data_IF_584879314511
#
_entry.id   IF_584879314511
#
_cell.length_a   1.000
_cell.length_b   1.000
_cell.length_c   1.000
_cell.angle_alpha   90.00
_cell.angle_beta   90.00
_cell.angle_gamma   90.00
#
_symmetry.space_group_name_H-M   'P 1'
#
loop_
_entity.id
_entity.type
_entity.pdbx_description
1 polymer ?
#
# COMPACT_ATOMS: atom_id res chain seq x y z
N UNK A 1 10.33 26.91 -1.09
CA UNK A 1 10.75 25.46 -0.80
C UNK A 1 11.85 25.76 -0.24
N UNK A 2 12.10 26.15 0.88
CA UNK A 2 13.72 25.83 0.76
C UNK A 2 14.48 24.06 0.34
N UNK A 3 14.63 23.63 -0.19
CA UNK A 3 15.34 22.58 -0.49
C UNK A 3 16.13 22.55 1.04
N UNK A 4 15.77 21.45 1.47
CA UNK A 4 16.90 20.86 2.99
C UNK A 4 18.18 20.74 2.00
N UNK A 5 19.57 21.40 2.59
CA UNK A 5 20.81 20.65 2.23
C UNK A 5 20.87 19.00 2.54
N UNK A 6 20.19 18.39 2.11
CA UNK A 6 20.56 16.98 2.24
C UNK A 6 22.21 16.45 2.13
N UNK A 7 22.82 16.05 3.67
CA UNK A 7 23.77 15.52 3.22
C UNK A 7 23.88 14.24 2.43
N UNK A 8 24.99 14.16 1.53
CA UNK A 8 25.14 12.94 0.94
C UNK A 8 24.95 11.55 1.91
N UNK A 9 25.34 11.81 2.97
CA UNK A 9 25.08 10.84 4.10
C UNK A 9 23.70 10.24 4.21
N UNK A 10 23.09 11.19 4.11
CA UNK A 10 21.83 11.50 4.76
C UNK A 10 20.60 10.62 2.75
N UNK A 11 21.28 11.27 2.32
CA UNK A 11 21.06 10.87 0.11
C UNK A 11 21.24 9.36 0.71
N UNK A 12 22.19 8.88 1.06
CA UNK A 12 22.87 7.35 1.06
C UNK A 12 22.15 6.27 1.46
N UNK A 13 21.54 7.21 2.97
CA UNK A 13 20.90 6.47 3.74
C UNK A 13 19.38 6.00 3.37
N UNK A 14 18.86 7.28 2.57
CA UNK A 14 18.03 7.05 2.21
C UNK A 14 17.32 5.91 0.75
N UNK A 15 18.75 5.97 -0.02
CA UNK A 15 18.65 5.46 -1.23
C UNK A 15 18.47 3.95 -0.46
N UNK A 16 19.75 3.28 0.78
CA UNK A 16 19.37 2.64 0.63
C UNK A 16 17.85 1.49 1.52
N UNK A 17 17.48 2.84 1.94
CA UNK A 17 16.15 2.16 2.89
C UNK A 17 14.95 2.25 1.73
N UNK A 18 15.09 2.92 0.36
CA UNK A 18 14.42 2.90 -0.77
C UNK A 18 14.69 1.29 -1.29
N UNK A 19 15.46 0.91 -1.05
CA UNK A 19 15.95 -0.34 -1.97
C UNK A 19 14.75 -1.28 -0.99
N UNK A 20 15.34 -1.24 0.11
CA UNK A 20 14.93 -2.04 1.19
C UNK A 20 13.43 -2.25 1.34
N UNK A 21 12.89 -1.09 1.47
CA UNK A 21 11.35 -0.84 1.28
C UNK A 21 10.83 -1.69 0.39
N UNK A 22 11.19 -1.06 -1.21
CA UNK A 22 11.29 -1.61 -2.44
C UNK A 22 10.81 -3.06 -2.69
N UNK A 23 12.11 -3.85 -2.36
CA UNK A 23 11.98 -5.55 -2.00
C UNK A 23 10.77 -5.91 -1.07
N UNK A 24 10.76 -5.38 0.48
CA UNK A 24 9.82 -5.82 1.25
C UNK A 24 8.11 -5.21 0.66
N UNK A 25 8.50 -4.19 -0.30
CA UNK A 25 6.78 -3.69 -0.78
C UNK A 25 6.29 -4.96 -1.81
N UNK A 26 7.68 -5.40 -2.74
CA UNK A 26 7.03 -6.63 -3.83
C UNK A 26 6.91 -7.80 -3.14
N UNK A 27 7.44 -8.13 -2.37
CA UNK A 27 7.43 -9.32 -1.13
C UNK A 27 5.79 -9.42 -0.16
N UNK A 28 6.05 -8.62 0.51
CA UNK A 28 4.41 -8.37 1.36
C UNK A 28 3.83 -7.07 1.46
N UNK A 29 3.79 -6.10 0.66
CA UNK A 29 3.64 -4.61 0.22
C UNK A 29 3.39 -3.76 1.47
N UNK A 30 4.43 -3.90 2.27
CA UNK A 30 4.57 -3.28 3.29
C UNK A 30 5.76 -2.37 3.62
N UNK A 31 6.51 -2.39 2.45
CA UNK A 31 7.65 -1.44 2.31
C UNK A 31 7.08 -0.15 2.67
N UNK A 32 6.10 0.53 3.12
CA UNK A 32 5.41 1.82 3.41
C UNK A 32 5.95 1.80 5.11
N UNK A 33 6.33 0.20 5.64
CA UNK A 33 6.17 0.84 6.97
C UNK A 33 7.87 1.31 7.64
N UNK A 34 8.55 0.73 6.85
CA UNK A 34 10.16 1.39 6.29
C UNK A 34 10.46 2.39 6.06
N UNK A 35 9.93 3.03 4.95
CA UNK A 35 10.57 3.89 3.84
C UNK A 35 9.47 5.16 4.43
N UNK A 36 8.33 5.22 5.29
CA UNK A 36 7.86 6.52 5.86
C UNK A 36 8.53 6.62 7.48
N UNK A 37 8.58 5.88 8.27
CA UNK A 37 9.39 6.31 9.13
C UNK A 37 11.06 7.08 8.55
N UNK A 38 11.87 6.42 7.85
CA UNK A 38 12.84 7.29 7.02
C UNK A 38 12.38 8.67 6.94
N UNK A 39 11.77 8.20 6.03
CA UNK A 39 11.39 10.15 5.10
C UNK A 39 10.97 10.98 6.38
N UNK A 40 10.12 10.47 7.01
CA UNK A 40 9.65 11.28 8.19
C UNK A 40 10.97 11.81 9.25
N UNK A 41 11.80 10.99 9.61
CA UNK A 41 12.80 11.06 10.53
C UNK A 41 14.01 12.16 9.68
N UNK A 42 14.18 11.84 7.98
CA UNK A 42 14.64 12.84 7.04
C UNK A 42 14.32 14.30 7.08
N UNK A 43 12.90 14.54 7.61
CA UNK A 43 12.79 15.77 8.19
C UNK A 43 11.81 16.17 6.82
N UNK A 44 11.00 15.30 6.33
CA UNK A 44 10.45 15.30 4.88
C UNK A 44 8.93 15.48 5.69
N UNK A 45 8.16 16.56 5.37
CA UNK A 45 6.78 16.72 5.64
C UNK A 45 5.84 14.94 5.85
N UNK A 46 4.95 14.69 6.69
CA UNK A 46 4.37 13.41 6.53
C UNK A 46 3.46 13.50 5.02
N UNK A 47 2.99 14.33 4.59
CA UNK A 47 1.85 14.24 3.57
C UNK A 47 3.00 14.24 2.63
N UNK A 48 4.14 14.98 2.74
CA UNK A 48 5.08 14.56 1.16
C UNK A 48 5.60 13.45 1.48
N UNK A 49 5.91 12.57 2.45
CA UNK A 49 6.19 11.72 2.85
C UNK A 49 5.39 10.59 2.45
N UNK A 50 4.00 10.42 2.37
CA UNK A 50 2.95 9.48 1.93
C UNK A 50 2.99 9.59 0.14
N UNK A 51 3.14 11.06 -0.06
CA UNK A 51 3.49 11.16 -1.80
C UNK A 51 4.50 10.37 -2.33
N UNK A 52 5.43 10.18 -1.81
CA UNK A 52 6.82 10.04 -2.38
C UNK A 52 6.62 8.27 -2.05
N UNK A 53 5.87 7.64 -0.77
CA UNK A 53 5.89 6.48 -0.34
C UNK A 53 5.05 6.11 -1.63
N UNK A 54 3.96 6.90 -2.11
CA UNK A 54 3.17 6.00 -3.14
C UNK A 54 3.77 6.02 -4.58
N UNK A 55 4.73 7.15 -5.22
CA UNK A 55 5.63 6.56 -5.91
C UNK A 55 6.72 5.62 -6.09
N UNK A 56 7.12 6.05 -5.06
CA UNK A 56 8.40 4.15 -4.38
C UNK A 56 7.29 3.17 -4.54
N UNK A 57 5.96 2.82 -4.00
CA UNK A 57 5.81 1.62 -3.98
C UNK A 57 4.48 1.13 -5.34
N UNK A 58 4.21 2.54 -6.45
CA UNK A 58 3.65 2.20 -8.14
C UNK A 58 4.87 1.35 -8.50
N UNK A 59 6.23 1.86 -8.78
CA UNK A 59 7.41 0.95 -9.40
C UNK A 59 7.03 -0.09 -8.86
N UNK A 60 7.36 -0.27 -7.68
CA UNK A 60 7.69 -2.31 -6.82
C UNK A 60 6.28 -2.80 -7.57
N UNK A 61 5.07 -2.64 -7.11
CA UNK A 61 3.99 -3.01 -7.28
C UNK A 61 3.78 -3.34 -8.83
N UNK A 62 4.11 -2.74 -9.81
CA UNK A 62 3.86 -2.58 -11.26
C UNK A 62 4.62 -3.46 -11.75
N UNK A 63 6.01 -3.59 -11.32
CA UNK A 63 7.07 -4.95 -11.27
C UNK A 63 5.86 -6.32 -11.21
N UNK A 64 5.98 -6.33 -9.59
CA UNK A 64 4.98 -7.57 -9.32
C UNK A 64 3.90 -7.96 -10.12
N UNK A 65 2.53 -7.15 -10.00
CA UNK A 65 1.60 -7.11 -10.90
C UNK A 65 1.97 -7.05 -12.39
N UNK A 66 2.96 -6.96 -13.32
CA UNK A 66 3.09 -7.74 -14.34
C UNK A 66 3.57 -8.83 -14.28
N UNK A 67 4.72 -9.42 -13.61
CA UNK A 67 5.17 -10.57 -13.35
C UNK A 67 3.58 -11.69 -12.94
N UNK A 68 2.89 -10.91 -12.35
CA UNK A 68 1.81 -12.41 -11.88
C UNK A 68 1.51 -12.19 -13.33
N UNK A 69 0.37 -11.42 -13.82
CA UNK A 69 -0.11 -11.62 -15.40
C UNK A 69 1.03 -12.07 -16.19
N UNK A 70 2.18 -12.01 -16.37
CA UNK A 70 2.65 -12.62 -17.44
C UNK A 70 2.77 -14.25 -17.08
N UNK A 71 3.18 -14.82 -15.54
CA UNK A 71 3.04 -15.77 -15.61
C UNK A 71 1.77 -16.83 -15.58
N UNK A 72 0.78 -16.15 -15.17
CA UNK A 72 -0.85 -16.62 -15.48
C UNK A 72 -0.95 -17.21 -14.22
N UNK A 73 -0.54 -16.09 -12.90
CA UNK A 73 -0.88 -16.57 -11.52
C UNK A 73 -2.36 -15.65 -11.45
N UNK A 74 -2.48 -15.10 -11.91
CA UNK A 74 -3.72 -14.16 -12.04
C UNK A 74 -4.49 -13.68 -13.33
N UNK A 75 -5.85 -13.76 -13.68
CA UNK A 75 -6.70 -13.70 -14.74
C UNK A 75 -6.82 -12.00 -14.71
N UNK A 76 -6.59 -11.29 -16.04
CA UNK A 76 -7.03 -9.73 -16.15
C UNK A 76 -8.31 -9.24 -15.83
N UNK A 77 -9.44 -10.67 -16.54
CA UNK A 77 -10.84 -10.32 -16.61
C UNK A 77 -11.07 -10.56 -15.34
N UNK A 78 -10.66 -11.28 -14.41
CA UNK A 78 -11.40 -11.65 -13.10
C UNK A 78 -10.50 -10.36 -11.96
N UNK A 79 -9.14 -9.63 -12.50
CA UNK A 79 -8.86 -8.81 -11.04
C UNK A 79 -9.28 -7.77 -12.02
N UNK A 80 -9.62 -7.41 -12.66
CA UNK A 80 -10.12 -5.58 -13.01
C UNK A 80 -10.91 -5.23 -12.90
N UNK A 81 -11.99 -5.67 -12.51
CA UNK A 81 -13.39 -5.13 -11.50
C UNK A 81 -13.23 -5.19 -9.80
N UNK A 82 -12.00 -5.79 -9.11
CA UNK A 82 -11.08 -5.74 -7.87
C UNK A 82 -10.37 -4.16 -8.47
N UNK A 83 -9.59 -4.18 -8.76
CA UNK A 83 -8.43 -3.05 -9.20
C UNK A 83 -9.37 -2.26 -9.15
N UNK A 84 -10.76 -1.81 -10.29
CA UNK A 84 -11.44 -0.51 -10.13
C UNK A 84 -12.05 -0.47 -9.10
N UNK A 85 -12.80 -1.22 -8.34
CA UNK A 85 -12.99 -0.46 -6.97
C UNK A 85 -12.05 -0.19 -5.72
N UNK A 86 -10.91 -0.75 -6.02
CA UNK A 86 -10.15 -0.55 -5.39
C UNK A 86 -8.89 0.55 -5.54
N UNK A 87 -9.50 1.25 -6.77
CA UNK A 87 -8.84 2.28 -7.21
C UNK A 87 -9.94 3.54 -6.59
N UNK A 88 -11.12 3.49 -7.01
CA UNK A 88 -11.93 4.07 -6.42
C UNK A 88 -11.69 4.67 -5.07
N UNK A 89 -11.60 3.69 -3.96
CA UNK A 89 -11.20 3.84 -2.95
C UNK A 89 -9.93 4.54 -2.24
N UNK A 90 -9.22 4.19 -2.85
CA UNK A 90 -7.97 4.62 -2.81
C UNK A 90 -7.84 6.30 -3.31
N UNK A 91 -8.63 6.43 -4.32
CA UNK A 91 -9.23 8.20 -5.05
C UNK A 91 -9.38 8.68 -3.73
N UNK A 92 -10.92 8.31 -3.34
CA UNK A 92 -11.36 8.81 -1.73
C UNK A 92 -10.42 8.72 -0.90
N UNK A 93 -9.73 7.90 -0.79
CA UNK A 93 -8.54 8.36 0.27
C UNK A 93 -7.24 9.18 0.24
N UNK A 94 -7.08 9.42 -0.52
CA UNK A 94 -5.88 10.47 -1.41
C UNK A 94 -6.40 11.79 -1.42
N UNK A 95 -7.35 11.64 -1.27
CA UNK A 95 -8.56 13.59 -1.37
C UNK A 95 -8.84 13.41 0.17
N UNK A 96 -9.08 12.46 1.09
CA UNK A 96 -9.55 12.47 2.47
C UNK A 96 -8.04 12.99 3.37
N UNK A 97 -7.68 12.50 2.93
CA UNK A 97 -6.13 12.78 3.85
C UNK A 97 -5.27 14.20 3.21
N UNK A 98 -5.74 14.71 2.35
CA UNK A 98 -5.47 16.11 2.21
C UNK A 98 -5.62 16.81 3.15
N UNK A 99 -7.38 16.86 3.75
CA UNK A 99 -8.05 18.05 4.28
C UNK A 99 -7.73 17.69 6.29
N UNK A 100 -6.76 16.49 5.94
CA UNK A 100 -5.96 16.30 7.65
C UNK A 100 -5.00 17.41 8.05
N UNK A 101 -4.96 18.24 9.20
CA UNK A 101 -3.70 19.09 9.22
C UNK A 101 -2.67 18.10 9.70
N UNK A 102 -1.31 18.73 9.37
CA UNK A 102 -0.02 17.81 8.93
C UNK A 102 0.36 17.86 10.77
N UNK A 103 -0.20 18.35 11.82
CA UNK A 103 -0.18 18.42 12.93
C UNK A 103 -1.01 16.69 13.40
N UNK A 104 -2.04 16.66 12.52
CA UNK A 104 -2.46 15.19 13.43
C UNK A 104 -1.95 14.32 12.44
N UNK A 105 -1.34 14.73 11.24
CA UNK A 105 -1.03 13.43 10.59
C UNK A 105 0.60 13.33 11.10
N UNK A 106 1.06 13.94 11.84
CA UNK A 106 2.76 13.97 12.28
C UNK A 106 2.20 12.99 13.75
N UNK A 107 1.30 12.65 14.47
CA UNK A 107 1.03 11.46 15.45
C UNK A 107 0.30 10.88 14.72
N UNK A 108 -0.83 10.61 13.94
CA UNK A 108 -1.71 9.58 13.70
C UNK A 108 -0.58 8.78 12.55
N UNK A 109 -0.12 9.10 12.13
CA UNK A 109 0.88 7.82 10.88
C UNK A 109 1.96 6.97 11.33
N UNK A 110 2.63 7.68 12.55
CA UNK A 110 3.21 6.70 13.30
C UNK A 110 2.66 6.03 14.35
N UNK A 111 1.51 6.08 14.75
CA UNK A 111 0.66 5.37 15.48
C UNK A 111 -0.11 4.49 14.30
N UNK A 112 -0.56 4.50 13.16
CA UNK A 112 -1.45 3.88 12.65
C UNK A 112 0.14 2.90 12.18
N UNK A 113 1.19 2.99 11.93
CA UNK A 113 2.75 2.18 11.48
C UNK A 113 2.47 1.78 12.68
N UNK A 114 2.72 1.72 13.62
CA UNK A 114 3.15 1.24 14.81
C UNK A 114 1.93 0.18 15.13
N UNK A 115 0.56 0.05 14.97
CA UNK A 115 -0.22 -0.67 15.45
C UNK A 115 -0.54 -1.73 14.35
N UNK A 116 -0.17 -1.39 12.95
CA UNK A 116 -0.13 -2.14 12.03
C UNK A 116 1.30 -3.36 12.31
N UNK A 117 2.76 -2.60 12.45
CA UNK A 117 3.73 -3.47 12.45
C UNK A 117 3.75 -4.52 14.00
N UNK A 118 3.12 -4.34 15.36
CA UNK A 118 2.17 -4.90 16.28
C UNK A 118 1.59 -5.86 15.71
N UNK A 119 0.92 -5.70 14.95
CA UNK A 119 -0.48 -6.61 14.19
C UNK A 119 0.40 -7.75 13.59
N UNK A 120 1.25 -7.12 12.57
CA UNK A 120 2.37 -8.22 11.31
C UNK A 120 3.14 -9.78 12.56
N UNK A 121 3.46 -9.02 13.65
CA UNK A 121 4.51 -10.02 14.87
C UNK A 121 3.61 -10.20 15.24
N UNK A 122 2.08 -10.29 15.57
CA UNK A 122 1.66 -11.07 16.69
C UNK A 122 0.14 -11.36 15.75
N UNK A 123 0.36 -11.13 14.34
CA UNK A 123 -0.76 -11.88 13.80
C UNK A 123 0.03 -13.73 13.77
N UNK A 124 -0.76 -14.59 14.31
CA UNK A 124 -0.97 -16.24 14.11
C UNK A 124 -0.68 -16.09 12.13
N UNK A 125 0.55 -17.18 12.33
CA UNK A 125 0.97 -18.00 10.91
C UNK A 125 -0.36 -18.26 10.12
N UNK A 126 -0.84 -17.73 9.05
CA UNK A 126 -2.20 -17.75 8.40
C UNK A 126 -2.08 -19.79 8.42
N UNK A 127 -2.72 -20.30 8.80
CA UNK A 127 -3.55 -21.80 8.95
C UNK A 127 -4.09 -22.23 7.92
N UNK A 128 -3.99 -23.23 7.04
CA UNK A 128 -4.00 -24.11 6.16
C UNK A 128 -5.28 -23.98 5.78
N UNK A 129 -5.92 -23.46 3.86
CA UNK A 129 -6.57 -23.52 3.20
C UNK A 129 -8.25 -23.60 4.26
N UNK A 130 -9.06 -22.68 4.35
CA UNK A 130 -10.39 -22.72 4.46
C UNK A 130 -11.18 -22.85 3.50
N UNK A 131 -11.56 -23.99 2.85
CA UNK A 131 -12.53 -23.94 1.10
C UNK A 131 -13.91 -23.59 1.15
N UNK A 132 -13.94 -22.86 2.46
CA UNK A 132 -15.49 -21.72 2.61
C UNK A 132 -15.59 -20.16 2.11
N UNK A 133 -16.06 -20.54 0.94
CA UNK A 133 -16.43 -18.72 0.77
C UNK A 133 -17.06 -18.17 1.72
N UNK A 134 -16.77 -17.18 2.82
CA UNK A 134 -17.69 -16.69 3.71
C UNK A 134 -17.61 -15.57 3.76
N UNK A 135 -17.73 -14.85 2.34
CA UNK A 135 -18.58 -13.69 1.82
C UNK A 135 -19.13 -13.74 0.29
N UNK A 136 -20.03 -13.15 -0.19
CA UNK A 136 -20.43 -13.12 -1.89
C UNK A 136 -19.31 -12.55 -2.64
N UNK A 137 -19.36 -12.79 -3.55
CA UNK A 137 -17.92 -12.03 -4.32
C UNK A 137 -18.39 -10.40 -4.83
N UNK A 138 -19.82 -10.32 -4.87
CA UNK A 138 -20.05 -9.31 -4.65
C UNK A 138 -20.11 -8.07 -4.08
N UNK A 139 -20.16 -8.61 -2.31
CA UNK A 139 -19.83 -8.44 -1.15
C UNK A 139 -18.33 -7.39 -0.76
N UNK A 140 -17.45 -8.61 -1.44
CA UNK A 140 -15.81 -8.55 -1.15
C UNK A 140 -15.65 -7.51 -2.37
N UNK A 141 -16.16 -7.50 -3.36
CA UNK A 141 -15.69 -6.36 -4.63
C UNK A 141 -15.95 -4.98 -4.14
N UNK A 142 -17.74 -4.85 -3.91
CA UNK A 142 -17.99 -3.44 -3.29
C UNK A 142 -17.73 -3.21 -2.14
N UNK A 143 -17.28 -3.89 -1.29
CA UNK A 143 -17.14 -3.22 0.01
C UNK A 143 -15.58 -3.57 0.67
N UNK A 144 -15.70 -4.60 0.79
CA UNK A 144 -14.08 -4.93 1.15
C UNK A 144 -12.79 -4.36 0.77
N UNK A 145 -12.80 -4.81 -0.65
CA UNK A 145 -11.91 -4.20 -1.38
C UNK A 145 -11.46 -2.64 -1.45
N UNK A 146 -12.75 -2.33 -1.58
CA UNK A 146 -12.96 -0.62 -2.13
C UNK A 146 -12.93 -0.06 -0.56
N UNK A 147 -12.66 -0.42 0.81
CA UNK A 147 -12.26 -0.04 1.77
C UNK A 147 -10.80 -0.06 2.62
N UNK A 148 -10.36 -1.24 1.86
CA UNK A 148 -9.07 -1.54 2.19
C UNK A 148 -8.13 -0.25 1.17
N UNK A 149 -8.43 -0.36 -0.23
CA UNK A 149 -8.43 0.45 -1.11
C UNK A 149 -8.40 2.28 -0.54
N UNK A 150 -9.10 2.64 0.24
CA UNK A 150 -9.28 3.84 0.92
C UNK A 150 -8.47 4.20 1.95
N UNK A 151 -8.06 2.82 2.66
CA UNK A 151 -7.26 2.87 3.76
C UNK A 151 -5.95 3.22 3.18
N UNK A 152 -5.26 2.35 1.56
CA UNK A 152 -4.21 2.25 1.27
C UNK A 152 -3.82 3.90 0.60
N UNK A 153 -5.19 4.63 0.03
CA UNK A 153 -4.95 5.51 -0.12
C UNK A 153 -4.76 6.35 0.58
N UNK A 154 -5.35 6.89 1.29
CA UNK A 154 -4.58 7.65 2.70
C UNK A 154 -3.08 7.52 3.17
N UNK A 155 -3.29 5.65 3.45
CA UNK A 155 -1.84 5.47 4.05
C UNK A 155 -0.79 4.95 3.69
N UNK A 156 -1.14 3.91 3.54
CA UNK A 156 -0.58 2.44 2.37
C UNK A 156 0.46 1.65 2.77
N UNK A 157 0.78 1.56 4.43
CA UNK A 157 1.37 0.92 4.89
C UNK A 157 0.64 -0.40 4.85
N UNK A 158 0.87 -2.04 4.64
CA UNK A 158 0.94 -3.51 4.90
C UNK A 158 -0.58 -3.85 3.92
N UNK A 159 -1.00 -2.83 3.39
CA UNK A 159 -2.15 -3.15 2.59
C UNK A 159 -2.13 -4.32 1.57
N UNK A 160 -1.00 -4.77 0.89
CA UNK A 160 -0.74 -5.94 0.21
C UNK A 160 -1.23 -6.92 0.95
N UNK A 161 -0.41 -7.05 2.38
CA UNK A 161 -0.91 -7.89 3.39
C UNK A 161 -2.64 -8.15 3.52
N UNK A 162 -3.15 -6.43 3.78
CA UNK A 162 -4.57 -6.48 3.91
C UNK A 162 -5.56 -7.39 2.97
N UNK A 163 -4.76 -7.31 1.65
CA UNK A 163 -5.17 -7.41 0.30
C UNK A 163 -5.50 -9.03 0.74
N UNK A 164 -4.06 -9.60 0.82
CA UNK A 164 -3.95 -11.12 0.78
C UNK A 164 -5.07 -11.48 1.78
N UNK A 165 -4.86 -11.23 3.38
CA UNK A 165 -6.22 -11.48 3.95
C UNK A 165 -7.20 -11.34 3.74
N UNK A 166 -7.41 -10.07 3.43
CA UNK A 166 -9.28 -10.45 3.22
C UNK A 166 -9.57 -11.58 2.13
N UNK A 167 -8.45 -12.02 1.13
CA UNK A 167 -8.63 -12.92 0.18
C UNK A 167 -8.77 -13.95 0.98
N UNK A 168 -8.14 -14.59 2.08
CA UNK A 168 -7.89 -15.90 2.42
C UNK A 168 -9.51 -15.98 3.66
N UNK A 169 -9.30 -14.53 3.95
CA UNK A 169 -10.33 -14.70 4.87
C UNK A 169 -12.18 -15.01 4.57
N UNK A 170 -12.14 -14.33 3.70
CA UNK A 170 -13.41 -13.50 2.95
C UNK A 170 -13.97 -14.47 1.50
N UNK A 171 -12.46 -15.00 0.78
CA UNK A 171 -13.01 -15.94 -0.05
C UNK A 171 -12.18 -17.46 -0.13
N UNK A 172 -11.53 -17.58 1.29
CA UNK A 172 -10.94 -18.99 1.26
C UNK A 172 -10.04 -19.28 0.17
N UNK A 173 -9.15 -18.41 -0.24
CA UNK A 173 -8.16 -18.50 -1.16
C UNK A 173 -6.63 -18.96 -0.63
N UNK A 174 -6.42 -19.62 -1.23
CA UNK A 174 -5.02 -19.72 -0.49
C UNK A 174 -3.87 -18.65 -0.41
N UNK A 175 -2.97 -18.17 0.47
CA UNK A 175 -2.37 -17.34 0.77
C UNK A 175 -1.58 -16.72 -0.42
N UNK A 176 -1.01 -18.33 -0.92
CA UNK A 176 -0.09 -17.47 -2.75
C UNK A 176 -1.02 -17.09 -3.66
N UNK A 177 -2.11 -17.40 -3.85
CA UNK A 177 -3.49 -16.75 -4.88
C UNK A 177 -3.88 -15.65 -4.27
N UNK A 178 -4.17 -15.36 -2.86
CA UNK A 178 -4.30 -14.31 -2.43
C UNK A 178 -3.04 -13.09 -2.82
N UNK A 179 -2.03 -13.41 -2.29
CA UNK A 179 -1.07 -12.35 -2.66
C UNK A 179 -1.03 -12.15 -3.86
N UNK A 180 -0.77 -12.83 -5.16
CA UNK A 180 -0.94 -12.72 -6.29
C UNK A 180 -1.74 -11.42 -6.47
N UNK A 181 -3.04 -11.70 -6.25
CA UNK A 181 -4.16 -10.79 -6.50
C UNK A 181 -3.89 -9.82 -6.00
N UNK A 182 -3.52 -9.46 -4.66
CA UNK A 182 -3.44 -8.13 -4.14
C UNK A 182 -2.03 -7.67 -4.87
N UNK A 183 -0.92 -7.87 -5.04
CA UNK A 183 -0.26 -7.56 -6.14
C UNK A 183 -1.03 -6.10 -7.16
N UNK A 184 -1.89 -6.85 -7.97
CA UNK A 184 -2.74 -6.06 -8.66
C UNK A 184 -3.53 -4.93 -8.10
N UNK A 185 -4.01 -5.25 -7.32
CA UNK A 185 -4.78 -4.18 -6.26
C UNK A 185 -4.05 -3.39 -5.49
N UNK A 186 -2.50 -3.67 -4.84
CA UNK A 186 -2.08 -2.64 -4.37
C UNK A 186 -1.69 -2.00 -5.83
N UNK A 187 -1.44 -2.05 -6.75
CA UNK A 187 -0.73 -1.33 -7.99
C UNK A 187 -1.45 -0.31 -8.24
N UNK A 188 -3.10 -1.23 -8.58
CA UNK A 188 -4.25 0.09 -8.78
C UNK A 188 -4.66 1.47 -7.34
N UNK A 189 -4.59 0.85 -6.50
CA UNK A 189 -4.32 1.86 -5.20
C UNK A 189 -3.39 2.85 -5.10
N UNK A 190 -2.52 2.64 -5.09
CA UNK A 190 -0.72 3.48 -5.32
C UNK A 190 -0.89 4.28 -6.97
N UNK A 191 -0.95 3.67 -7.59
CA UNK A 191 -1.64 4.66 -8.84
C UNK A 191 -2.35 5.76 -8.80
N UNK A 192 -3.88 4.99 -8.16
CA UNK A 192 -4.43 5.98 -7.88
C UNK A 192 -4.43 7.38 -6.96
N UNK A 193 -3.43 6.64 -5.76
CA UNK A 193 -3.28 7.38 -5.16
C UNK A 193 -2.18 9.00 -5.25
N UNK A 194 -1.24 7.96 -6.21
CA UNK A 194 -0.37 8.92 -6.90
C UNK A 194 -0.41 9.63 -7.24
N UNK A 195 -1.31 9.82 -8.48
CA UNK A 195 -1.98 10.41 -8.83
C UNK A 195 -2.34 11.86 -8.80
N UNK A 196 -3.25 11.72 -7.35
CA UNK A 196 -4.17 12.52 -6.56
C UNK A 196 -2.58 13.58 -5.76
N UNK A 197 -1.78 12.62 -4.98
CA UNK A 197 -0.59 13.31 -4.86
C UNK A 197 0.31 13.82 -5.55
N UNK A 198 0.79 13.70 -6.75
CA UNK A 198 1.26 14.38 -7.95
C UNK A 198 0.20 15.85 -8.20
N UNK A 199 -0.95 15.58 -7.86
CA UNK A 199 -2.06 16.78 -8.45
C UNK A 199 -1.60 17.71 -7.06
N UNK A 200 -1.58 17.49 -6.32
CA UNK A 200 -1.44 18.56 -5.18
C UNK A 200 -0.31 18.78 -4.96
N UNK A 201 1.19 18.63 -5.20
CA UNK A 201 2.63 18.89 -5.39
C UNK A 201 2.70 18.58 -3.95
N UNK A 202 2.43 16.67 -3.48
CA UNK A 202 3.11 16.48 -1.92
C UNK A 202 3.80 14.98 -2.79
N UNK A 203 4.40 15.19 -3.74
CA UNK A 203 5.92 14.45 -4.14
C UNK A 203 7.24 15.36 -4.02
N UNK A 204 8.31 14.38 -3.25
CA UNK A 204 9.17 15.02 -3.22
C UNK A 204 10.22 13.78 -4.37
N UNK A 205 10.68 14.11 -5.18
CA UNK A 205 11.34 13.82 -6.54
C UNK A 205 13.37 13.85 -6.05
#
# INVERSE_FOLDING_TARGET
>A
MEIANFSIELLSFLFIIAILAGLIDTLAGGGGLISLPALILAGIPPLAALGTNKLQGSMGTATATYLMFKNRRISYQESKPLMQTAFIGAVLGAIGVQFINTEVLSFVIPMVLLFIAVYFIASPLMKKKSDQNHLSSANYQNIVVPTIGFYDGMFGPGTGSFFALAGVSCRGHDLITSTAIAKSLNFATNIASLIIFVAAGHVVW
#
